data_IF_426322818661
#
_entry.id   IF_426322818661
#
_cell.length_a   1.000
_cell.length_b   1.000
_cell.length_c   1.000
_cell.angle_alpha   90.00
_cell.angle_beta   90.00
_cell.angle_gamma   90.00
#
_symmetry.space_group_name_H-M   'P 1'
#
loop_
_entity.id
_entity.type
_entity.pdbx_description
1 polymer ?
#
# COMPACT_ATOMS: atom_id res chain seq x y z
N UNK A 1 5.82 -1.88 18.61
CA UNK A 1 4.32 -2.09 17.99
C UNK A 1 3.75 -3.30 17.45
N UNK A 2 2.68 -3.28 18.18
CA UNK A 2 1.59 -4.45 17.77
C UNK A 2 0.68 -3.82 16.89
N UNK A 3 -0.27 -4.82 16.16
CA UNK A 3 -1.49 -4.52 15.58
C UNK A 3 -2.64 -4.24 16.28
N UNK A 4 -3.39 -3.19 16.66
CA UNK A 4 -4.69 -3.26 17.14
C UNK A 4 -5.76 -3.28 16.95
N UNK A 5 -5.92 -2.69 15.52
CA UNK A 5 -6.77 -3.32 14.87
C UNK A 5 -6.65 -3.57 12.89
N UNK A 6 -7.14 -4.68 12.66
CA UNK A 6 -7.83 -4.94 11.57
C UNK A 6 -8.78 -4.24 10.67
N UNK A 7 -8.47 -3.78 9.59
CA UNK A 7 -9.07 -2.64 9.18
C UNK A 7 -9.14 -3.72 7.11
N UNK A 8 -8.38 -3.38 7.08
CA UNK A 8 -8.73 -4.06 5.78
C UNK A 8 -9.26 -3.29 4.62
N UNK A 9 -9.68 -1.83 4.80
CA UNK A 9 -10.92 -1.23 3.95
C UNK A 9 -9.83 -0.16 2.68
N UNK A 10 -10.83 -0.08 1.70
CA UNK A 10 -10.01 1.38 0.85
C UNK A 10 -10.21 2.61 1.55
N UNK A 11 -9.20 3.38 0.68
CA UNK A 11 -9.30 4.73 1.55
C UNK A 11 -9.00 5.85 0.30
N UNK A 12 -9.34 7.19 0.21
CA UNK A 12 -8.59 7.95 -1.10
C UNK A 12 -7.78 8.80 -0.39
N UNK A 13 -6.63 8.78 -1.17
CA UNK A 13 -5.32 9.31 -0.65
C UNK A 13 -5.26 10.87 -1.32
N UNK A 14 -4.81 11.93 -0.60
CA UNK A 14 -4.11 12.87 -1.40
C UNK A 14 -2.78 13.26 -1.21
N UNK A 15 -1.86 14.07 -2.23
CA UNK A 15 -0.65 14.55 -2.23
C UNK A 15 -0.71 16.30 -2.33
N UNK A 16 -0.06 16.55 -1.31
CA UNK A 16 -0.15 18.12 -1.56
C UNK A 16 0.95 18.90 -2.43
N UNK A 17 1.73 17.72 -2.62
CA UNK A 17 2.49 17.79 -3.89
C UNK A 17 2.75 16.96 -4.85
N UNK A 18 2.12 17.27 -6.27
CA UNK A 18 1.24 16.93 -7.32
C UNK A 18 3.10 16.19 -7.72
N UNK A 19 3.44 14.84 -7.33
CA UNK A 19 4.34 14.07 -7.86
C UNK A 19 5.47 14.29 -9.58
N UNK A 20 5.98 14.79 -9.35
CA UNK A 20 7.04 15.39 -10.58
C UNK A 20 7.10 13.84 -11.39
N UNK A 21 5.97 13.18 -12.32
CA UNK A 21 6.15 12.37 -12.83
C UNK A 21 7.30 11.20 -12.89
N UNK A 22 6.64 10.39 -11.42
CA UNK A 22 7.48 9.46 -11.58
C UNK A 22 6.54 8.13 -11.15
N UNK A 23 7.06 7.44 -11.69
CA UNK A 23 6.56 5.82 -11.98
C UNK A 23 5.86 5.40 -11.02
N UNK A 24 6.12 5.52 -9.58
CA UNK A 24 6.39 5.46 -8.26
C UNK A 24 5.11 6.02 -7.30
N UNK A 25 4.35 5.45 -6.44
CA UNK A 25 3.04 6.27 -5.50
C UNK A 25 4.48 6.47 -4.35
N UNK A 26 4.76 7.63 -4.55
CA UNK A 26 4.98 8.43 -2.99
C UNK A 26 4.03 7.75 -1.42
N UNK A 27 4.90 8.35 -0.48
CA UNK A 27 3.92 7.96 1.05
C UNK A 27 2.34 9.26 0.94
N UNK A 28 1.53 9.28 1.11
CA UNK A 28 0.45 10.25 0.60
C UNK A 28 0.46 10.99 1.86
N UNK A 29 0.55 12.27 1.67
CA UNK A 29 0.31 13.21 2.37
C UNK A 29 -0.85 13.61 3.59
N UNK A 30 -2.26 13.26 2.73
CA UNK A 30 -3.38 12.98 3.59
C UNK A 30 -4.11 11.12 3.27
N UNK A 31 -4.75 10.87 4.00
CA UNK A 31 -6.11 9.89 3.20
C UNK A 31 -7.12 9.92 4.46
N UNK A 32 -8.23 9.82 3.43
CA UNK A 32 -9.69 9.52 3.81
C UNK A 32 -10.41 8.37 4.21
N UNK A 33 -10.95 8.28 5.57
CA UNK A 33 -11.26 6.92 5.71
C UNK A 33 -12.71 7.31 6.73
N UNK A 34 -13.72 6.46 6.33
CA UNK A 34 -14.71 6.62 6.59
C UNK A 34 -15.55 8.22 6.65
N UNK A 35 -14.92 9.28 5.70
CA UNK A 35 -15.26 10.54 5.70
C UNK A 35 -15.17 11.46 6.90
N UNK A 36 -13.75 10.16 7.52
CA UNK A 36 -12.75 11.14 8.59
C UNK A 36 -11.40 11.30 7.55
N UNK A 37 -10.80 12.53 7.81
CA UNK A 37 -9.16 12.86 7.63
C UNK A 37 -8.26 12.59 8.13
N UNK A 38 -7.16 11.75 7.68
CA UNK A 38 -6.21 11.16 8.45
C UNK A 38 -4.69 12.62 7.47
N UNK A 39 -4.14 13.26 8.24
CA UNK A 39 -2.94 13.93 7.81
C UNK A 39 -1.90 12.95 8.29
N UNK A 40 -0.91 12.85 7.42
CA UNK A 40 0.50 11.59 7.80
C UNK A 40 1.12 13.07 7.96
N UNK A 41 1.72 12.95 9.73
CA UNK A 41 2.97 13.59 9.87
C UNK A 41 4.61 13.10 9.44
N UNK A 42 4.51 11.39 9.64
CA UNK A 42 5.74 10.99 9.80
C UNK A 42 5.42 9.28 9.16
N UNK A 43 6.72 9.25 8.18
CA UNK A 43 6.74 7.89 7.63
C UNK A 43 7.85 7.05 8.66
N UNK A 44 6.92 6.13 8.86
CA UNK A 44 7.85 5.36 10.20
C UNK A 44 8.69 3.98 9.66
N UNK A 45 7.67 3.36 8.63
CA UNK A 45 8.10 2.81 7.74
C UNK A 45 7.66 2.35 6.06
N UNK A 46 8.48 1.81 5.40
CA UNK A 46 8.64 1.25 3.80
C UNK A 46 9.02 -0.22 3.39
N UNK A 47 8.14 -0.64 3.27
CA UNK A 47 8.37 -2.35 2.50
C UNK A 47 7.43 -2.89 1.48
N UNK A 48 8.02 -3.64 0.69
CA UNK A 48 7.17 -3.82 -0.17
C UNK A 48 6.73 -5.55 -0.24
N UNK A 49 5.94 -5.75 -0.64
CA UNK A 49 5.39 -7.14 -1.21
C UNK A 49 5.44 -7.63 -2.20
N UNK A 50 6.28 -7.88 -3.11
CA UNK A 50 6.53 -8.60 -4.31
C UNK A 50 5.58 -10.31 -4.65
N UNK A 51 4.90 -11.19 -3.47
CA UNK A 51 4.41 -12.00 -3.46
C UNK A 51 3.34 -11.81 -4.70
N UNK A 52 2.96 -12.78 -5.52
CA UNK A 52 2.12 -12.76 -6.35
C UNK A 52 0.28 -13.62 -5.76
N UNK A 53 -0.45 -13.25 -6.02
CA UNK A 53 -1.61 -13.78 -5.43
C UNK A 53 -2.48 -13.67 -6.60
N UNK A 54 -3.52 -14.87 -6.26
CA UNK A 54 -4.43 -14.53 -7.29
C UNK A 54 -4.65 -15.63 -8.81
N UNK A 55 -4.88 -15.45 -9.57
CA UNK A 55 -5.49 -16.02 -11.06
C UNK A 55 -3.31 -15.86 -11.33
N UNK A 56 -2.62 -14.70 -11.47
CA UNK A 56 -1.29 -15.18 -11.79
C UNK A 56 -0.26 -15.35 -10.41
N UNK A 57 -0.70 -16.10 -9.66
CA UNK A 57 0.25 -16.72 -9.09
C UNK A 57 0.24 -18.77 -10.13
N UNK A 58 -0.74 -18.55 -10.58
CA UNK A 58 -0.85 -19.99 -11.53
C UNK A 58 -0.12 -19.88 -13.27
N UNK A 59 -0.23 -18.41 -13.38
CA UNK A 59 0.00 -17.98 -14.51
C UNK A 59 1.75 -17.94 -15.17
N UNK A 60 2.48 -18.48 -14.33
CA UNK A 60 3.83 -18.61 -14.88
C UNK A 60 4.60 -19.90 -14.73
N UNK A 61 5.36 -20.42 -15.68
CA UNK A 61 7.13 -21.00 -15.93
C UNK A 61 7.49 -20.94 -14.99
N UNK A 62 7.86 -22.35 -13.94
CA UNK A 62 8.46 -21.90 -12.49
C UNK A 62 9.87 -21.42 -12.80
N UNK A 63 10.34 -21.54 -13.57
CA UNK A 63 11.92 -21.01 -14.04
C UNK A 63 12.11 -19.02 -13.71
N UNK A 64 11.02 -18.90 -14.27
CA UNK A 64 10.75 -16.80 -14.31
C UNK A 64 9.85 -16.58 -12.96
N UNK A 65 9.72 -17.97 -11.89
CA UNK A 65 8.80 -17.20 -10.32
C UNK A 65 10.10 -17.10 -9.82
N UNK A 66 11.26 -17.36 -9.44
CA UNK A 66 11.97 -17.25 -8.45
C UNK A 66 12.66 -15.87 -8.69
N UNK A 67 12.98 -15.39 -10.26
CA UNK A 67 13.32 -14.09 -10.21
C UNK A 67 12.73 -13.09 -10.36
N UNK A 68 11.14 -13.19 -10.40
CA UNK A 68 9.78 -12.55 -10.49
C UNK A 68 9.97 -11.92 -9.15
N UNK A 69 9.57 -13.29 -8.24
CA UNK A 69 9.82 -12.91 -6.51
C UNK A 69 11.17 -11.83 -6.39
N UNK A 70 12.37 -12.52 -6.36
CA UNK A 70 13.15 -11.15 -6.30
C UNK A 70 13.20 -10.00 -6.94
N UNK A 71 12.87 -9.72 -7.93
CA UNK A 71 13.03 -8.47 -8.80
C UNK A 71 11.60 -7.72 -8.87
N UNK A 72 10.30 -8.27 -8.84
CA UNK A 72 8.96 -7.92 -9.01
C UNK A 72 8.74 -7.76 -10.48
N UNK A 73 7.55 -8.14 -10.52
CA UNK A 73 6.94 -8.15 -12.39
C UNK A 73 6.40 -7.00 -12.58
N UNK A 74 6.46 -6.08 -13.64
CA UNK A 74 5.35 -5.00 -13.95
C UNK A 74 4.07 -5.45 -13.96
N UNK A 75 3.39 -4.72 -13.08
CA UNK A 75 1.62 -4.56 -12.37
C UNK A 75 1.55 -5.77 -11.21
N UNK A 76 2.38 -6.54 -10.34
CA UNK A 76 2.14 -6.78 -9.22
C UNK A 76 2.96 -6.57 -8.22
N UNK A 77 2.21 -6.76 -7.29
CA UNK A 77 2.82 -6.57 -5.69
C UNK A 77 2.25 -5.31 -4.89
N UNK A 78 2.34 -4.99 -3.63
CA UNK A 78 1.97 -4.14 -2.72
C UNK A 78 3.15 -3.44 -2.22
N UNK A 79 3.05 -2.25 -2.04
CA UNK A 79 4.24 -1.28 -1.54
C UNK A 79 3.19 -0.74 -0.21
N UNK A 80 3.88 -1.08 1.37
CA UNK A 80 3.40 -0.81 2.22
C UNK A 80 3.89 0.38 2.93
N UNK A 81 3.08 1.01 3.99
CA UNK A 81 3.40 2.20 4.36
C UNK A 81 3.10 2.27 5.55
N UNK A 82 3.95 2.49 6.69
CA UNK A 82 3.71 2.72 8.05
C UNK A 82 3.77 3.96 8.20
N UNK A 83 2.41 5.03 8.38
CA UNK A 83 2.13 6.12 9.03
C UNK A 83 1.91 6.94 9.76
N UNK A 84 2.46 7.62 10.44
CA UNK A 84 2.10 8.25 12.01
C UNK A 84 0.85 9.47 11.38
N UNK A 85 -0.22 9.49 12.00
CA UNK A 85 -0.91 11.00 11.75
C UNK A 85 -0.95 11.65 12.55
N UNK A 86 -1.59 12.93 12.83
CA UNK A 86 -1.75 13.89 13.37
C UNK A 86 -1.65 13.88 14.80
N UNK A 87 -2.85 12.98 15.03
CA UNK A 87 -3.56 12.72 16.07
C UNK A 87 -2.81 11.06 16.95
N UNK A 88 -1.29 11.32 16.75
CA UNK A 88 -0.48 10.19 17.23
C UNK A 88 -0.99 9.22 16.90
N UNK A 89 -2.13 8.77 15.74
CA UNK A 89 -2.48 7.13 15.85
C UNK A 89 -1.42 6.66 14.01
N UNK A 90 -0.82 5.28 14.64
CA UNK A 90 0.10 4.49 12.97
C UNK A 90 -0.83 3.85 12.70
N UNK A 91 -0.80 3.70 11.21
CA UNK A 91 -1.25 2.70 10.41
C UNK A 91 -0.82 2.31 9.81
N UNK A 92 -0.87 0.98 9.07
CA UNK A 92 -0.35 0.22 7.92
C UNK A 92 -1.16 0.48 6.73
N UNK A 93 -0.63 1.35 5.99
CA UNK A 93 -1.32 1.16 4.98
C UNK A 93 -0.97 0.67 3.32
N UNK A 94 -1.58 0.35 2.47
CA UNK A 94 -0.24 -0.53 1.00
C UNK A 94 -1.34 0.15 -0.34
N UNK A 95 -1.04 0.31 -1.24
CA UNK A 95 -1.26 0.70 -2.40
C UNK A 95 -0.33 -0.82 -3.67
N UNK A 96 -1.88 -1.11 -3.92
CA UNK A 96 -2.04 -2.11 -4.74
C UNK A 96 -1.76 -2.38 -5.98
N UNK A 97 -1.00 -2.80 -6.66
CA UNK A 97 -0.58 -2.01 -8.09
C UNK A 97 -1.51 -3.36 -9.00
N UNK A 98 -2.10 -4.48 -8.31
CA UNK A 98 -2.50 -5.29 -9.02
C UNK A 98 -3.95 -5.13 -9.99
N UNK A 99 -3.93 -4.70 -11.48
CA UNK A 99 -5.00 -4.38 -11.87
C UNK A 99 -6.24 -5.39 -11.98
N UNK A 100 -7.62 -4.84 -11.11
CA UNK A 100 -8.48 -5.42 -10.61
C UNK A 100 -9.53 -5.46 -11.71
N UNK A 101 -9.72 -5.08 -12.91
CA UNK A 101 -10.25 -5.08 -14.28
C UNK A 101 -9.41 -4.36 -15.10
N UNK A 102 -9.96 -4.58 -16.65
CA UNK A 102 -9.15 -3.88 -18.15
C UNK A 102 -9.32 -2.58 -18.10
N UNK A 103 -10.32 -2.03 -17.04
CA UNK A 103 -10.66 -0.47 -16.68
C UNK A 103 -10.06 0.21 -15.65
N UNK A 104 -9.44 -0.61 -14.79
CA UNK A 104 -8.39 -0.13 -13.70
C UNK A 104 -7.27 -0.29 -13.94
N UNK A 105 -6.41 0.62 -15.03
CA UNK A 105 -5.02 0.45 -15.14
C UNK A 105 -4.46 1.64 -13.76
N UNK A 106 -5.33 2.07 -12.68
CA UNK A 106 -4.60 2.55 -11.36
C UNK A 106 -4.98 1.21 -10.31
N UNK A 107 -3.74 1.58 -9.51
CA UNK A 107 -3.77 0.77 -8.14
C UNK A 107 -4.88 1.38 -7.29
N UNK A 108 -5.16 0.36 -6.24
CA UNK A 108 -6.35 1.01 -5.20
C UNK A 108 -5.21 1.18 -3.94
N UNK A 109 -5.49 2.10 -3.02
CA UNK A 109 -5.10 2.25 -1.56
C UNK A 109 -6.13 1.56 -0.82
N UNK A 110 -4.85 0.61 0.03
CA UNK A 110 -5.87 0.36 1.13
C UNK A 110 -5.38 0.50 2.78
N UNK A 111 -6.03 0.72 3.80
CA UNK A 111 -6.15 0.52 5.15
C UNK A 111 -5.83 -0.58 5.43
N UNK A 112 -4.87 -0.83 6.37
CA UNK A 112 -4.63 -2.70 6.24
C UNK A 112 -4.90 -2.63 7.74
N UNK A 113 -4.02 -1.96 8.77
CA UNK A 113 -4.49 -2.11 10.22
C UNK A 113 -3.77 -1.05 10.99
N UNK A 114 -4.62 -0.63 12.11
CA UNK A 114 -4.03 0.42 12.87
C UNK A 114 -2.90 -0.74 14.05
N UNK A 115 -1.96 0.23 14.75
CA UNK A 115 -0.84 -0.13 14.98
C UNK A 115 -0.97 1.01 16.05
N UNK A 116 -0.39 -0.11 17.24
CA UNK A 116 -0.01 0.94 18.86
C UNK A 116 1.21 0.36 19.05
N UNK A 117 1.75 1.68 20.03
CA UNK A 117 2.98 1.16 20.80
C UNK A 117 3.10 0.77 22.04
N UNK A 118 1.67 0.67 22.65
CA UNK A 118 1.78 -0.25 24.17
C UNK A 118 2.20 -1.57 24.12
N UNK A 119 3.04 -1.52 25.43
CA UNK A 119 3.84 -2.32 25.64
C UNK A 119 3.14 -4.28 25.86
#
# INVERSE_FOLDING_TARGET
MQPTRFISEPIAVQFDKLPELKKKPDVPDRFEWRGEMYYVVELLSEWRDYSRRGRMAVNMRPEHAEVAASRGSWGVGRIYFRVRTEGDRVFDIYYDRAPRNADDRAGSWILFREMSEEP
#
